data_IF_180526897598
#
_entry.id   IF_180526897598
#
_cell.length_a   1.000
_cell.length_b   1.000
_cell.length_c   1.000
_cell.angle_alpha   90.00
_cell.angle_beta   90.00
_cell.angle_gamma   90.00
#
_symmetry.space_group_name_H-M   'P 1'
#
loop_
_entity.id
_entity.type
_entity.pdbx_description
1 polymer ?
#
# COMPACT_ATOMS: atom_id res chain seq x y z
N UNK A 1 36.04 -24.03 24.12
CA UNK A 1 34.82 -24.68 24.21
C UNK A 1 33.37 -23.47 24.45
N UNK A 2 34.27 -22.28 23.46
CA UNK A 2 32.90 -21.04 23.63
C UNK A 2 32.49 -21.13 22.22
N UNK A 3 32.59 -21.67 21.02
CA UNK A 3 32.01 -21.38 20.18
C UNK A 3 30.73 -21.86 20.10
N UNK A 4 30.34 -22.91 20.38
CA UNK A 4 28.80 -23.99 20.55
C UNK A 4 27.79 -23.25 21.29
N UNK A 5 28.32 -22.49 22.54
CA UNK A 5 27.65 -22.15 23.31
C UNK A 5 26.81 -21.02 22.84
N UNK A 6 27.94 -19.86 22.28
CA UNK A 6 27.78 -18.53 21.46
C UNK A 6 26.49 -19.02 20.14
N UNK A 7 26.70 -19.65 19.46
CA UNK A 7 25.65 -20.56 18.12
C UNK A 7 24.09 -21.19 18.75
N UNK A 8 24.26 -21.60 20.10
CA UNK A 8 23.00 -21.76 20.94
C UNK A 8 22.47 -21.02 21.20
N UNK A 9 22.62 -20.15 21.84
CA UNK A 9 22.46 -18.61 22.16
C UNK A 9 21.68 -18.01 21.26
N UNK A 10 22.41 -17.93 19.75
CA UNK A 10 22.15 -16.96 18.70
C UNK A 10 21.15 -17.87 18.10
N UNK A 11 21.02 -19.15 18.27
CA UNK A 11 19.61 -19.94 17.94
C UNK A 11 18.75 -19.91 18.24
N UNK A 12 18.76 -19.84 19.77
CA UNK A 12 17.54 -19.75 20.38
C UNK A 12 17.10 -18.57 21.01
N UNK A 13 17.72 -17.10 20.49
CA UNK A 13 17.75 -16.06 20.32
C UNK A 13 17.00 -15.23 19.48
N UNK A 14 17.03 -16.31 18.18
CA UNK A 14 16.67 -15.82 16.97
C UNK A 14 14.66 -16.28 16.60
N UNK A 15 14.66 -17.99 17.79
CA UNK A 15 13.36 -18.41 17.77
C UNK A 15 12.98 -17.76 18.34
N UNK A 16 13.13 -17.35 19.85
CA UNK A 16 12.18 -16.06 20.68
C UNK A 16 12.00 -14.84 19.78
N UNK A 17 12.90 -14.45 19.32
CA UNK A 17 12.76 -13.18 18.43
C UNK A 17 11.36 -13.07 17.41
N UNK A 18 11.19 -14.45 16.61
CA UNK A 18 10.49 -14.40 15.52
C UNK A 18 9.57 -15.03 16.52
N UNK A 19 8.91 -15.64 17.46
CA UNK A 19 7.74 -16.60 18.08
C UNK A 19 6.99 -15.01 18.63
N UNK A 20 8.09 -14.19 18.98
CA UNK A 20 7.58 -12.45 20.00
C UNK A 20 6.94 -11.84 18.69
N UNK A 21 7.45 -12.18 17.32
CA UNK A 21 7.05 -10.65 16.61
C UNK A 21 5.71 -11.87 15.73
N UNK A 22 5.90 -12.54 15.63
CA UNK A 22 4.39 -13.53 14.84
C UNK A 22 3.46 -12.99 16.13
N UNK A 23 3.45 -13.35 17.33
CA UNK A 23 2.58 -13.23 18.53
C UNK A 23 1.99 -11.44 18.71
N UNK A 24 3.19 -10.64 18.09
CA UNK A 24 2.73 -9.27 18.31
C UNK A 24 1.56 -8.96 16.77
N UNK A 25 2.19 -9.49 15.73
CA UNK A 25 0.92 -9.58 14.47
C UNK A 25 0.23 -10.58 14.71
N UNK A 26 -0.18 -11.42 15.43
CA UNK A 26 -1.51 -11.65 15.95
C UNK A 26 -2.20 -11.34 16.54
N UNK A 27 -1.73 -10.20 17.50
CA UNK A 27 -2.53 -9.47 18.62
C UNK A 27 -3.02 -8.60 17.74
N UNK A 28 -1.99 -7.74 16.38
CA UNK A 28 -2.70 -6.73 15.75
C UNK A 28 -3.66 -6.93 14.77
N UNK A 29 -3.71 -8.01 14.21
CA UNK A 29 -4.65 -8.26 13.36
C UNK A 29 -6.04 -8.71 14.65
N UNK A 30 -6.14 -9.41 15.60
CA UNK A 30 -7.47 -9.42 16.08
C UNK A 30 -7.81 -8.02 16.77
N UNK A 31 -7.11 -6.91 17.17
CA UNK A 31 -7.39 -5.63 17.53
C UNK A 31 -7.44 -5.05 15.71
N UNK A 32 -6.81 -4.85 15.18
CA UNK A 32 -7.56 -4.31 13.55
C UNK A 32 -8.87 -5.38 13.25
N UNK A 33 -8.87 -6.55 13.28
CA UNK A 33 -10.21 -7.35 13.17
C UNK A 33 -11.34 -6.46 13.83
N UNK A 34 -11.32 -6.20 15.06
CA UNK A 34 -12.09 -5.26 15.68
C UNK A 34 -12.83 -3.54 15.41
N UNK A 35 -11.20 -3.23 15.37
CA UNK A 35 -11.53 -1.74 15.19
C UNK A 35 -11.15 -1.09 13.52
N UNK A 36 -10.79 -2.25 13.27
CA UNK A 36 -10.74 -1.84 11.31
C UNK A 36 -11.34 -1.10 10.48
N UNK A 37 -11.60 -0.67 9.48
CA UNK A 37 -12.56 -0.47 8.38
C UNK A 37 -13.48 -1.01 8.35
N UNK A 38 -13.47 -2.48 8.08
CA UNK A 38 -14.61 -2.84 7.83
C UNK A 38 -15.87 -3.04 9.04
N UNK A 39 -15.00 -3.15 10.45
CA UNK A 39 -15.79 -3.68 11.83
C UNK A 39 -15.89 -2.08 12.19
N UNK A 40 -15.96 -1.05 11.74
CA UNK A 40 -16.51 0.29 11.88
C UNK A 40 -17.48 0.73 10.98
N UNK A 41 -17.64 0.32 9.49
CA UNK A 41 -18.41 0.00 8.76
C UNK A 41 -19.75 -0.52 9.20
N UNK A 42 -19.37 -1.50 9.49
CA UNK A 42 -20.84 -2.79 10.39
C UNK A 42 -21.36 -2.30 11.62
N UNK A 43 -20.62 -1.20 12.55
CA UNK A 43 -21.05 -0.41 13.22
C UNK A 43 -22.05 0.78 12.94
N UNK A 44 -21.46 1.43 12.00
CA UNK A 44 -21.80 2.49 11.44
C UNK A 44 -23.24 2.61 10.90
N UNK A 45 -23.56 1.08 10.40
CA UNK A 45 -24.52 0.95 9.58
C UNK A 45 -25.41 0.09 10.89
N UNK A 46 -25.16 -0.12 11.82
CA UNK A 46 -25.91 -0.92 12.92
C UNK A 46 -26.88 0.55 14.01
N UNK A 47 -25.82 1.45 13.73
CA UNK A 47 -26.54 2.42 14.31
C UNK A 47 -27.94 3.29 13.26
N UNK A 48 -27.40 3.29 12.10
CA UNK A 48 -28.04 4.05 11.05
C UNK A 48 -29.49 3.06 11.03
N UNK A 49 -29.38 1.55 10.86
CA UNK A 49 -30.38 1.02 11.47
C UNK A 49 -31.57 1.05 12.37
N UNK A 50 -30.51 1.34 13.74
CA UNK A 50 -30.85 1.76 15.01
C UNK A 50 -31.91 3.11 15.11
N UNK A 51 -30.98 4.13 14.40
CA UNK A 51 -31.82 5.58 14.47
C UNK A 51 -33.14 5.26 13.47
N UNK A 52 -33.01 4.18 12.50
CA UNK A 52 -34.35 3.94 11.49
C UNK A 52 -35.27 3.33 12.43
N UNK A 53 -35.14 2.52 13.29
CA UNK A 53 -36.03 1.51 13.93
C UNK A 53 -36.75 2.57 14.81
N UNK A 54 -35.89 3.73 15.76
CA UNK A 54 -36.25 4.64 16.86
C UNK A 54 -36.87 5.70 16.38
N UNK A 55 -36.57 5.77 14.73
CA UNK A 55 -37.74 7.11 14.28
C UNK A 55 -37.36 8.27 14.29
N UNK A 56 -35.81 8.35 14.82
CA UNK A 56 -34.71 9.50 14.23
C UNK A 56 -34.27 9.45 12.57
N UNK A 57 -34.02 10.97 12.53
CA UNK A 57 -33.68 11.04 10.90
C UNK A 57 -32.06 10.33 10.80
N UNK A 58 -32.51 9.49 9.59
CA UNK A 58 -30.83 9.32 9.06
C UNK A 58 -30.09 10.50 8.94
N UNK A 59 -28.93 10.23 9.84
CA UNK A 59 -27.65 11.38 9.44
C UNK A 59 -26.39 10.32 9.56
N UNK A 60 -26.25 9.96 8.52
CA UNK A 60 -24.70 8.91 8.01
C UNK A 60 -23.37 10.12 8.70
N UNK A 61 -23.27 11.07 8.82
CA UNK A 61 -22.25 11.67 9.18
C UNK A 61 -22.26 11.59 10.49
N UNK A 62 -23.18 12.20 11.43
CA UNK A 62 -23.56 11.56 12.78
C UNK A 62 -22.97 10.29 12.90
N UNK A 63 -23.73 9.50 12.97
CA UNK A 63 -23.42 7.76 12.86
C UNK A 63 -22.11 7.47 12.76
N UNK A 64 -21.12 7.92 11.94
CA UNK A 64 -19.64 7.57 11.27
C UNK A 64 -18.94 8.96 12.60
N UNK A 65 -19.30 9.76 12.92
CA UNK A 65 -18.37 10.64 13.73
C UNK A 65 -18.51 10.18 15.29
N UNK A 66 -20.16 9.42 15.56
CA UNK A 66 -20.01 8.60 16.95
C UNK A 66 -19.31 7.53 17.15
N UNK A 67 -19.49 6.57 16.14
CA UNK A 67 -18.65 5.27 16.17
C UNK A 67 -16.97 5.50 16.53
N UNK A 68 -16.57 6.53 15.53
CA UNK A 68 -14.95 7.02 15.55
C UNK A 68 -14.83 7.99 16.68
N UNK A 69 -15.63 8.22 17.44
CA UNK A 69 -15.37 9.07 19.09
C UNK A 69 -15.19 7.97 20.04
N UNK A 70 -16.37 6.62 19.97
CA UNK A 70 -16.40 5.98 20.94
C UNK A 70 -15.51 4.93 20.78
N UNK A 71 -14.59 4.33 19.47
CA UNK A 71 -13.37 3.54 19.53
C UNK A 71 -12.45 4.24 19.34
N UNK A 72 -12.29 5.84 19.55
CA UNK A 72 -11.23 6.49 20.07
C UNK A 72 -10.33 6.28 21.20
N UNK A 73 -11.24 6.16 22.07
CA UNK A 73 -10.58 5.71 23.42
C UNK A 73 -9.99 4.23 24.06
N UNK A 74 -11.02 3.22 22.87
CA UNK A 74 -10.42 1.55 23.36
C UNK A 74 -9.71 1.37 22.25
N UNK A 75 -9.29 2.45 21.14
CA UNK A 75 -7.95 2.17 20.13
C UNK A 75 -6.71 2.47 21.03
N UNK A 76 -6.59 3.93 21.08
CA UNK A 76 -5.42 4.29 22.18
C UNK A 76 -5.38 3.30 23.37
N UNK A 77 -6.49 3.05 23.97
CA UNK A 77 -5.67 1.80 25.11
C UNK A 77 -5.20 0.83 24.85
N UNK A 78 -5.50 0.17 23.76
CA UNK A 78 -5.03 -1.00 22.84
C UNK A 78 -3.66 -0.74 22.39
N UNK A 79 -3.75 0.41 21.64
CA UNK A 79 -2.02 0.80 21.30
C UNK A 79 -1.08 0.85 22.58
N UNK A 80 -1.39 0.98 23.78
CA UNK A 80 -0.52 1.33 25.02
C UNK A 80 -0.47 -0.08 25.82
N UNK A 81 -1.30 -1.21 25.30
CA UNK A 81 -1.50 -2.33 26.36
C UNK A 81 -0.04 -2.51 24.92
N UNK A 82 -0.71 -2.80 23.93
CA UNK A 82 0.60 -3.85 23.00
C UNK A 82 2.36 -2.88 22.61
N UNK A 83 1.84 -1.54 22.94
CA UNK A 83 3.13 -0.96 23.31
C UNK A 83 4.00 -1.23 24.41
N UNK A 84 3.23 -1.96 25.26
CA UNK A 84 4.21 -2.35 26.42
C UNK A 84 4.58 -3.77 26.26
N UNK A 85 3.29 -4.84 26.29
CA UNK A 85 3.35 -6.37 25.70
C UNK A 85 4.50 -6.64 24.75
N UNK A 86 4.52 -5.58 23.94
CA UNK A 86 5.88 -5.97 22.80
C UNK A 86 6.99 -4.87 22.80
N UNK A 87 7.35 -3.88 23.74
CA UNK A 87 8.05 -2.59 23.83
C UNK A 87 9.45 -2.79 23.73
N UNK A 88 9.57 -4.24 24.52
CA UNK A 88 11.01 -5.17 24.27
C UNK A 88 11.52 -5.14 22.62
N UNK A 89 10.49 -5.86 22.20
CA UNK A 89 10.52 -6.79 20.77
C UNK A 89 10.44 -4.94 19.43
N UNK A 90 9.53 -3.98 19.71
CA UNK A 90 9.46 -3.20 18.96
C UNK A 90 10.87 -2.66 19.02
N UNK A 91 11.37 -1.84 20.13
CA UNK A 91 12.83 -1.52 20.28
C UNK A 91 13.63 -2.32 19.66
N UNK A 92 13.84 -3.45 19.67
CA UNK A 92 15.16 -4.30 19.14
C UNK A 92 14.95 -4.55 18.35
N UNK A 93 13.88 -4.17 17.02
CA UNK A 93 13.88 -4.50 15.86
C UNK A 93 13.65 -3.10 14.92
N UNK A 94 13.75 -2.29 16.20
CA UNK A 94 13.65 -0.73 15.28
C UNK A 94 12.43 -0.09 14.92
N UNK A 95 11.56 -0.89 15.56
CA UNK A 95 9.59 -0.64 15.02
C UNK A 95 9.11 0.12 15.91
N UNK A 96 8.16 0.65 15.73
CA UNK A 96 7.08 1.54 16.71
C UNK A 96 5.47 1.10 16.41
N UNK A 97 4.59 1.08 16.99
CA UNK A 97 3.20 0.90 16.70
C UNK A 97 2.43 2.33 16.75
N UNK A 98 1.89 2.69 15.66
CA UNK A 98 0.85 3.68 15.73
C UNK A 98 -0.63 3.67 14.96
N UNK A 99 -1.03 4.64 15.65
CA UNK A 99 -2.84 4.76 14.34
C UNK A 99 -2.64 5.34 12.99
N UNK A 100 -2.91 4.55 11.90
CA UNK A 100 -3.11 5.61 10.79
C UNK A 100 -4.16 6.28 11.21
N UNK A 101 -4.23 7.88 10.78
CA UNK A 101 -4.70 9.07 10.89
C UNK A 101 -5.86 8.56 9.77
N UNK A 102 -7.58 8.78 10.25
CA UNK A 102 -7.83 8.96 9.44
C UNK A 102 -8.13 10.31 9.01
N UNK A 103 -8.50 10.56 7.46
CA UNK A 103 -8.08 11.58 6.66
C UNK A 103 -9.38 12.65 6.37
N UNK A 104 -10.52 11.92 7.32
CA UNK A 104 -11.94 12.47 7.13
C UNK A 104 -11.80 13.29 8.31
N UNK A 105 -11.47 13.41 9.46
CA UNK A 105 -11.83 13.93 10.67
C UNK A 105 -10.57 15.20 10.81
N UNK A 106 -11.56 16.43 11.27
CA UNK A 106 -10.47 18.02 12.11
C UNK A 106 -10.32 17.30 13.27
N UNK A 107 -9.33 17.13 13.73
CA UNK A 107 -8.48 16.78 14.86
C UNK A 107 -8.58 15.19 15.11
N UNK A 108 -7.56 14.61 14.35
CA UNK A 108 -6.15 13.53 14.53
C UNK A 108 -7.02 12.60 15.48
N UNK A 109 -7.92 12.22 15.79
CA UNK A 109 -8.51 11.26 16.91
C UNK A 109 -7.61 9.78 16.08
N UNK A 110 -7.35 9.30 17.21
CA UNK A 110 -6.83 7.49 17.00
C UNK A 110 -8.04 6.69 16.53
N UNK A 111 -8.59 6.91 15.02
CA UNK A 111 -9.41 6.25 15.09
C UNK A 111 -9.11 5.12 13.78
N UNK A 112 -8.00 4.30 13.63
CA UNK A 112 -7.49 3.94 12.74
C UNK A 112 -7.15 2.40 13.13
N UNK A 113 -6.97 1.48 12.36
CA UNK A 113 -6.25 0.29 12.67
C UNK A 113 -4.72 0.81 13.06
N UNK A 114 -3.58 -0.36 14.02
CA UNK A 114 -2.56 -0.12 14.42
C UNK A 114 -1.69 -0.32 13.25
N UNK A 115 -0.67 0.01 13.11
CA UNK A 115 0.27 -0.11 12.05
C UNK A 115 1.80 0.07 12.85
N UNK A 116 2.98 -0.80 12.00
CA UNK A 116 4.08 -1.10 12.59
C UNK A 116 5.02 -0.08 11.62
N UNK A 117 5.67 0.61 12.73
CA UNK A 117 6.42 1.50 11.72
C UNK A 117 8.15 1.31 11.86
N UNK A 118 8.68 1.64 11.20
CA UNK A 118 10.63 1.29 11.27
C UNK A 118 10.57 3.00 11.64
N UNK A 119 11.04 3.22 12.48
CA UNK A 119 12.04 3.77 13.39
C UNK A 119 13.59 3.60 13.79
N UNK A 120 13.93 2.65 13.54
CA UNK A 120 15.61 2.37 13.61
C UNK A 120 16.02 1.20 12.19
N UNK A 121 16.49 1.70 11.28
CA UNK A 121 16.15 0.97 9.63
C UNK A 121 17.54 -0.39 10.05
N UNK A 122 18.63 0.30 10.61
CA UNK A 122 19.89 -0.13 10.86
C UNK A 122 19.64 -1.28 12.02
N UNK A 123 18.68 -1.49 12.85
CA UNK A 123 18.18 -2.55 13.93
C UNK A 123 17.41 -3.47 13.07
N UNK A 124 16.22 -3.00 12.08
CA UNK A 124 14.97 -3.71 11.00
C UNK A 124 15.75 -4.30 10.27
N UNK A 125 17.19 -3.88 9.53
CA UNK A 125 17.81 -4.79 8.67
C UNK A 125 19.31 -5.95 9.25
N UNK A 126 19.34 -5.68 10.40
CA UNK A 126 20.15 -6.17 11.19
C UNK A 126 19.20 -7.61 11.74
N UNK A 127 17.94 -7.15 12.40
CA UNK A 127 16.87 -8.55 12.58
C UNK A 127 16.12 -9.52 11.20
N UNK A 128 16.25 -8.31 10.16
CA UNK A 128 15.80 -9.33 8.49
C UNK A 128 16.96 -10.05 8.12
N UNK A 129 18.12 -9.82 8.20
CA UNK A 129 19.35 -10.56 8.15
C UNK A 129 19.39 -11.52 9.10
N UNK A 130 18.98 -11.74 10.38
CA UNK A 130 19.09 -12.70 11.50
C UNK A 130 17.99 -13.72 10.74
N UNK A 131 16.99 -13.55 10.08
CA UNK A 131 15.69 -14.66 10.10
C UNK A 131 16.65 -15.17 8.93
N UNK A 132 15.87 -16.65 9.07
CA UNK A 132 16.21 -18.01 8.28
C UNK A 132 15.48 -17.73 7.10
N UNK A 133 15.78 -18.01 5.81
CA UNK A 133 14.61 -17.64 4.24
C UNK A 133 13.46 -18.87 5.16
N UNK A 134 12.35 -18.78 5.04
CA UNK A 134 11.48 -19.25 4.43
C UNK A 134 11.62 -20.32 3.54
N UNK A 135 11.18 -21.24 3.57
CA UNK A 135 10.79 -22.81 2.59
C UNK A 135 9.64 -21.86 1.80
N UNK A 136 9.65 -22.42 0.32
CA UNK A 136 8.70 -22.12 -0.48
C UNK A 136 7.32 -23.01 -0.19
N UNK A 137 6.01 -22.80 0.09
CA UNK A 137 4.99 -23.33 0.82
C UNK A 137 4.47 -23.96 2.19
N UNK A 138 5.46 -23.09 2.85
CA UNK A 138 5.38 -22.77 4.48
C UNK A 138 3.89 -21.63 4.76
N UNK A 139 2.92 -22.57 4.63
CA UNK A 139 1.44 -21.39 4.59
C UNK A 139 1.66 -21.06 6.29
N UNK A 140 1.64 -19.79 5.89
CA UNK A 140 1.16 -18.76 7.33
C UNK A 140 2.24 -18.35 7.82
N UNK A 141 4.05 -18.71 7.90
CA UNK A 141 4.95 -17.94 7.81
C UNK A 141 5.30 -16.83 7.59
N UNK A 142 5.27 -16.45 6.53
CA UNK A 142 4.89 -15.27 5.13
C UNK A 142 4.34 -14.05 5.85
N UNK A 143 2.98 -14.31 6.39
CA UNK A 143 2.45 -13.05 7.10
C UNK A 143 2.81 -11.86 7.58
N UNK A 144 3.43 -12.33 8.80
CA UNK A 144 3.92 -11.04 9.81
C UNK A 144 4.86 -9.89 8.65
N UNK A 145 5.66 -11.07 7.53
CA UNK A 145 6.49 -10.13 6.66
C UNK A 145 5.80 -9.25 5.45
N UNK A 146 4.72 -10.12 5.12
CA UNK A 146 3.54 -9.21 3.97
C UNK A 146 3.12 -7.95 5.01
N UNK A 147 2.72 -8.06 6.19
CA UNK A 147 2.09 -6.62 6.67
C UNK A 147 3.46 -6.17 7.28
N UNK A 148 4.83 -6.41 7.24
CA UNK A 148 6.04 -5.44 7.51
C UNK A 148 6.32 -5.15 6.34
N UNK A 149 5.82 -5.49 5.08
CA UNK A 149 6.36 -4.79 3.83
C UNK A 149 5.45 -3.89 3.33
N UNK A 150 4.08 -3.79 3.72
CA UNK A 150 3.10 -3.50 3.15
C UNK A 150 3.24 -1.81 4.13
N UNK A 151 3.77 -2.45 5.73
CA UNK A 151 3.80 -1.11 6.51
C UNK A 151 5.09 0.07 6.00
N UNK A 152 5.90 -0.60 4.99
CA UNK A 152 7.07 0.76 5.16
C UNK A 152 6.84 0.94 3.70
N UNK A 153 6.11 0.07 2.75
CA UNK A 153 5.61 0.83 1.67
C UNK A 153 4.69 1.98 1.80
N UNK A 154 3.77 1.57 2.61
CA UNK A 154 3.17 2.76 2.83
C UNK A 154 3.93 4.23 3.92
N UNK A 155 4.49 3.97 4.84
CA UNK A 155 6.03 4.98 5.45
C UNK A 155 6.51 5.62 4.41
N UNK A 156 6.88 4.56 3.20
CA UNK A 156 7.40 5.77 2.42
C UNK A 156 6.56 6.23 1.08
N UNK A 157 5.51 5.50 1.02
CA UNK A 157 4.74 6.61 0.31
C UNK A 157 4.16 8.09 0.72
N UNK A 158 4.44 8.05 2.51
CA UNK A 158 4.03 9.24 2.71
C UNK A 158 5.02 9.96 3.65
N UNK A 159 6.10 9.93 3.06
CA UNK A 159 7.20 10.91 3.50
C UNK A 159 6.78 12.28 2.97
N UNK A 160 7.10 13.04 4.03
CA UNK A 160 7.83 14.68 3.07
C UNK A 160 8.74 14.89 2.86
N UNK A 161 8.75 14.70 1.23
CA UNK A 161 10.14 14.69 0.74
C UNK A 161 10.26 16.01 0.55
N UNK A 162 9.97 17.08 1.20
CA UNK A 162 10.79 18.58 1.23
C UNK A 162 11.43 18.67 2.77
N UNK A 163 10.66 17.85 3.49
CA UNK A 163 11.13 17.65 5.00
C UNK A 163 11.40 16.53 5.55
N UNK A 164 12.20 15.88 4.84
CA UNK A 164 12.10 14.17 6.04
C UNK A 164 12.96 14.37 7.01
N UNK A 165 12.21 13.61 8.03
CA UNK A 165 12.70 13.24 9.04
C UNK A 165 14.21 12.61 9.24
N UNK A 166 14.95 12.35 10.37
CA UNK A 166 16.19 11.78 10.37
C UNK A 166 15.94 10.40 9.92
N UNK A 167 15.08 9.22 10.12
CA UNK A 167 14.13 8.44 10.24
C UNK A 167 14.07 8.03 8.65
N UNK A 168 12.84 8.96 8.36
CA UNK A 168 12.78 8.72 7.09
C UNK A 168 13.90 8.49 5.89
N UNK A 169 14.88 9.64 6.51
CA UNK A 169 16.25 9.82 5.31
C UNK A 169 16.88 8.14 5.56
N UNK A 170 16.52 7.66 6.71
CA UNK A 170 17.44 6.41 6.92
C UNK A 170 16.87 5.52 6.04
N UNK A 171 15.40 5.62 5.50
CA UNK A 171 14.97 3.97 5.33
C UNK A 171 14.76 4.88 3.76
N UNK A 172 15.02 6.07 3.51
CA UNK A 172 15.19 6.50 2.06
C UNK A 172 16.68 5.82 1.46
N UNK A 173 17.19 6.05 2.09
CA UNK A 173 19.07 6.15 2.12
C UNK A 173 19.11 4.12 2.01
N UNK A 174 18.10 3.73 3.09
CA UNK A 174 18.92 1.82 2.83
C UNK A 174 17.13 0.92 2.13
N UNK A 175 16.44 1.39 0.39
CA UNK A 175 15.47 1.22 0.47
C UNK A 175 15.90 -0.66 -0.12
N UNK A 176 17.33 -0.42 -0.71
CA UNK A 176 17.67 -1.06 -1.69
C UNK A 176 18.07 -2.39 -0.89
N UNK A 177 19.10 -2.02 0.35
CA UNK A 177 19.02 -3.32 1.39
C UNK A 177 17.59 -4.00 2.27
N UNK A 178 16.90 -2.78 2.30
CA UNK A 178 15.54 -3.60 2.88
C UNK A 178 14.65 -4.29 1.48
N UNK A 179 14.99 -4.04 0.26
CA UNK A 179 14.37 -4.79 -0.86
C UNK A 179 15.26 -6.42 -0.83
N UNK A 180 16.10 -6.19 -0.89
CA UNK A 180 17.23 -7.72 -0.26
C UNK A 180 17.41 -8.52 0.36
N UNK A 181 16.57 -7.77 2.03
CA UNK A 181 15.67 -8.26 2.61
C UNK A 181 14.91 -9.32 3.08
N UNK A 182 13.84 -8.48 2.43
CA UNK A 182 12.40 -9.04 2.16
C UNK A 182 12.60 -10.21 0.90
N UNK A 183 13.50 -10.18 -0.26
CA UNK A 183 13.47 -11.27 -1.02
C UNK A 183 14.42 -12.29 -0.35
N UNK A 184 15.26 -11.81 0.49
CA UNK A 184 16.31 -13.14 1.05
C UNK A 184 14.70 -14.31 2.26
N UNK A 185 14.06 -13.41 3.00
CA UNK A 185 13.13 -13.94 4.05
C UNK A 185 12.03 -14.96 3.14
N UNK A 186 11.57 -14.52 1.97
CA UNK A 186 10.44 -15.07 1.87
C UNK A 186 10.24 -15.04 0.31
N UNK A 187 10.62 -15.89 -0.90
CA UNK A 187 10.47 -16.00 -2.44
C UNK A 187 8.89 -15.40 -2.62
N UNK A 188 8.21 -15.55 -1.81
CA UNK A 188 6.50 -15.39 -1.95
C UNK A 188 5.77 -14.24 -1.87
N UNK A 189 7.22 -13.41 -1.19
CA UNK A 189 6.64 -11.84 -0.71
C UNK A 189 6.66 -10.90 -2.23
N UNK A 190 5.46 -9.87 -2.64
CA UNK A 190 5.34 -9.33 -3.20
C UNK A 190 6.57 -7.90 -3.37
N UNK A 191 7.69 -7.91 -3.69
CA UNK A 191 8.53 -6.89 -3.31
C UNK A 191 8.47 -5.68 -4.35
N UNK A 192 7.44 -5.72 -5.36
CA UNK A 192 8.24 -5.16 -6.63
C UNK A 192 7.83 -3.49 -6.49
N UNK A 193 6.77 -3.27 -5.56
CA UNK A 193 6.00 -1.90 -5.22
C UNK A 193 7.88 -1.34 -4.75
N UNK A 194 8.17 -2.33 -3.70
CA UNK A 194 9.40 -1.57 -2.94
C UNK A 194 10.62 -1.31 -3.76
N UNK A 195 10.50 -2.60 -4.40
CA UNK A 195 11.80 -2.34 -5.92
C UNK A 195 11.60 -1.23 -6.53
N UNK A 196 10.19 -0.96 -6.85
CA UNK A 196 9.84 0.20 -8.00
C UNK A 196 10.44 1.70 -7.43
N UNK A 197 9.96 1.46 -5.78
CA UNK A 197 10.80 2.83 -4.40
C UNK A 197 11.94 3.04 -4.92
N UNK A 198 12.76 1.63 -4.59
CA UNK A 198 14.35 1.94 -4.77
C UNK A 198 15.07 2.57 -6.08
N UNK A 199 14.26 1.73 -6.68
CA UNK A 199 14.73 2.30 -8.28
C UNK A 199 14.73 3.67 -8.58
N UNK A 200 13.49 3.86 -8.52
CA UNK A 200 13.56 5.51 -8.69
C UNK A 200 13.70 6.84 -7.91
N UNK A 201 14.25 6.27 -6.21
CA UNK A 201 14.96 6.72 -5.60
C UNK A 201 16.34 6.88 -6.00
N UNK A 202 17.39 5.42 -6.38
CA UNK A 202 18.37 6.06 -6.98
C UNK A 202 18.47 6.83 -8.21
N UNK A 203 17.37 6.73 -9.25
CA UNK A 203 17.04 7.74 -10.08
C UNK A 203 16.92 9.36 -9.59
N UNK A 204 16.65 9.78 -8.53
CA UNK A 204 16.22 10.70 -7.94
C UNK A 204 14.75 11.11 -8.71
N UNK A 205 13.94 10.39 -8.69
CA UNK A 205 12.53 10.51 -8.95
C UNK A 205 11.40 10.10 -8.20
N UNK A 206 11.43 9.96 -7.42
CA UNK A 206 10.68 9.02 -5.95
C UNK A 206 9.66 9.28 -5.86
N UNK A 207 10.01 11.26 -5.41
CA UNK A 207 8.48 11.90 -4.83
C UNK A 207 7.96 11.80 -6.41
N UNK A 208 7.89 12.13 -7.52
CA UNK A 208 6.76 12.51 -8.58
C UNK A 208 6.62 10.84 -8.82
N UNK A 209 7.41 9.61 -9.35
CA UNK A 209 7.24 8.50 -9.03
C UNK A 209 5.98 8.06 -8.09
N UNK A 210 5.80 8.10 -6.83
CA UNK A 210 4.85 8.30 -5.74
C UNK A 210 3.47 9.17 -5.78
N UNK A 211 3.69 10.21 -6.54
CA UNK A 211 2.50 11.42 -7.22
C UNK A 211 1.67 11.07 -8.25
N UNK A 212 2.61 10.36 -8.96
CA UNK A 212 1.77 9.77 -10.09
C UNK A 212 1.25 8.45 -9.66
N UNK A 213 1.75 7.50 -9.02
CA UNK A 213 0.99 6.66 -8.17
C UNK A 213 -0.42 6.45 -7.44
N UNK A 214 -0.30 7.85 -6.68
CA UNK A 214 -1.39 8.14 -6.26
C UNK A 214 -2.38 8.58 -7.09
N UNK A 215 -2.34 8.88 -8.28
CA UNK A 215 -3.24 9.75 -9.46
C UNK A 215 -3.66 8.06 -9.77
N UNK A 216 -3.23 6.92 -9.94
CA UNK A 216 -3.52 5.24 -10.24
C UNK A 216 -3.59 5.13 -11.43
N UNK A 217 -1.94 5.61 -11.82
CA UNK A 217 -1.65 5.15 -13.13
C UNK A 217 -0.45 3.96 -13.08
N UNK A 218 0.14 3.83 -12.53
CA UNK A 218 0.63 2.43 -12.07
C UNK A 218 0.06 1.44 -11.93
N UNK A 219 -1.14 0.41 -12.48
CA UNK A 219 -1.86 -0.46 -12.58
C UNK A 219 -1.03 -1.52 -13.45
N UNK A 220 -1.55 -3.05 -13.22
CA UNK A 220 -0.76 -4.30 -14.06
C UNK A 220 -1.58 -3.54 -15.38
N UNK A 221 -0.22 -3.99 -16.33
CA UNK A 221 -0.98 -3.86 -17.89
C UNK A 221 -2.24 -4.82 -17.87
N UNK A 222 -3.18 -4.18 -18.70
CA UNK A 222 -4.49 -4.72 -18.91
C UNK A 222 -5.58 -4.32 -17.83
N UNK A 223 -4.72 -4.14 -16.82
CA UNK A 223 -5.61 -4.07 -15.55
C UNK A 223 -6.02 -2.35 -15.34
N UNK A 224 -6.90 -1.83 -15.23
CA UNK A 224 -7.72 -0.82 -14.47
C UNK A 224 -7.58 0.29 -15.89
N UNK A 225 -6.85 -0.17 -16.90
CA UNK A 225 -7.06 1.17 -18.47
C UNK A 225 -8.00 0.44 -19.31
N UNK A 226 -8.42 -0.91 -19.49
CA UNK A 226 -9.30 -1.39 -19.84
C UNK A 226 -10.84 -2.21 -19.82
N UNK A 227 -11.44 -2.14 -20.72
CA UNK A 227 -13.17 -2.20 -20.88
C UNK A 227 -13.17 -3.44 -19.88
N UNK A 228 -12.42 -4.65 -20.02
CA UNK A 228 -12.68 -5.83 -19.57
C UNK A 228 -12.56 -5.57 -17.63
N UNK A 229 -11.89 -4.70 -16.86
CA UNK A 229 -12.12 -4.12 -15.96
C UNK A 229 -13.24 -3.53 -15.15
N UNK A 230 -14.38 -2.95 -16.26
CA UNK A 230 -14.87 -2.37 -15.97
C UNK A 230 -16.81 -3.54 -15.86
N UNK A 231 -16.64 -4.71 -15.87
CA UNK A 231 -17.84 -5.46 -16.34
C UNK A 231 -19.06 -5.33 -15.74
N UNK A 232 -19.22 -3.99 -14.60
CA UNK A 232 -20.54 -4.01 -14.32
C UNK A 232 -21.07 -2.71 -14.64
N UNK A 233 -20.12 -1.85 -15.36
CA UNK A 233 -20.74 -0.18 -15.53
C UNK A 233 -19.78 0.26 -17.19
N UNK A 234 -19.98 -0.58 -18.01
CA UNK A 234 -19.01 -0.48 -19.51
C UNK A 234 -19.55 1.56 -19.89
N UNK A 235 -19.14 1.83 -19.49
CA UNK A 235 -19.48 3.40 -20.01
C UNK A 235 -18.15 3.90 -20.31
N UNK A 236 -17.69 4.04 -21.70
CA UNK A 236 -16.94 4.66 -22.52
C UNK A 236 -16.24 6.08 -21.79
N UNK A 237 -17.34 7.09 -21.57
CA UNK A 237 -16.70 8.26 -20.81
C UNK A 237 -16.07 8.02 -19.50
N UNK A 238 -16.11 7.08 -18.80
CA UNK A 238 -15.12 7.04 -17.73
C UNK A 238 -13.57 6.40 -18.22
N UNK A 239 -13.77 5.99 -18.64
CA UNK A 239 -12.43 5.53 -19.49
C UNK A 239 -12.04 6.55 -20.37
N UNK A 240 -12.27 7.46 -21.37
CA UNK A 240 -11.97 8.39 -21.47
C UNK A 240 -11.53 9.70 -20.80
N UNK A 241 -11.85 9.23 -19.63
CA UNK A 241 -11.78 10.55 -18.21
C UNK A 241 -10.22 10.02 -17.64
N UNK A 242 -10.19 8.56 -17.57
CA UNK A 242 -9.03 8.23 -16.65
C UNK A 242 -7.86 8.35 -18.07
N UNK A 243 -8.27 8.23 -19.15
CA UNK A 243 -6.88 8.53 -20.10
C UNK A 243 -6.56 9.89 -20.40
N UNK A 244 -7.55 10.49 -20.49
CA UNK A 244 -7.42 12.21 -20.36
C UNK A 244 -6.36 12.80 -18.96
N UNK A 245 -6.80 12.12 -18.23
CA UNK A 245 -6.02 12.15 -16.67
C UNK A 245 -4.54 11.49 -17.09
N UNK A 246 -4.44 10.74 -17.69
CA UNK A 246 -2.94 9.92 -17.51
C UNK A 246 -2.40 10.65 -18.91
N UNK A 247 -3.05 10.95 -19.63
CA UNK A 247 -2.47 12.26 -20.71
C UNK A 247 -1.62 13.47 -19.90
N UNK A 248 -2.58 14.04 -18.87
CA UNK A 248 -2.64 14.88 -18.61
C UNK A 248 -1.50 14.85 -17.92
N UNK A 249 -1.39 13.99 -16.68
CA UNK A 249 -0.29 13.80 -15.43
C UNK A 249 1.02 13.24 -16.22
N UNK A 250 1.09 12.58 -17.54
CA UNK A 250 2.22 12.28 -18.37
C UNK A 250 2.87 13.66 -18.78
N UNK A 251 2.15 14.54 -19.44
CA UNK A 251 2.07 16.11 -19.84
C UNK A 251 2.90 16.82 -18.81
N UNK A 252 2.43 16.68 -17.17
CA UNK A 252 3.27 17.32 -16.16
C UNK A 252 4.31 16.91 -15.51
N UNK A 253 4.38 15.29 -15.97
CA UNK A 253 5.96 14.38 -16.15
C UNK A 253 6.99 15.10 -17.49
N UNK A 254 6.71 15.15 -18.50
CA UNK A 254 7.22 16.04 -19.14
C UNK A 254 8.03 17.14 -19.10
N UNK A 255 7.12 18.29 -18.40
CA UNK A 255 7.63 19.53 -18.18
C UNK A 255 8.71 19.56 -16.54
N UNK A 256 8.89 18.54 -16.31
CA UNK A 256 9.64 18.20 -14.91
C UNK A 256 10.94 17.59 -15.43
N UNK A 257 11.36 17.53 -16.95
CA UNK A 257 12.64 17.11 -17.25
C UNK A 257 12.92 15.59 -16.71
N UNK A 258 14.14 15.67 -16.46
CA UNK A 258 15.03 14.33 -15.69
C UNK A 258 14.43 14.19 -14.25
N UNK A 259 13.45 14.97 -13.43
CA UNK A 259 13.03 14.67 -12.35
C UNK A 259 12.14 13.98 -12.54
N UNK A 260 10.78 14.06 -13.61
CA UNK A 260 9.99 13.49 -14.13
C UNK A 260 9.94 11.78 -14.11
N UNK A 261 9.22 11.22 -14.21
CA UNK A 261 8.75 9.95 -15.09
C UNK A 261 8.26 9.76 -15.60
N UNK A 262 8.47 10.46 -16.83
CA UNK A 262 7.23 10.62 -17.98
C UNK A 262 7.83 9.63 -18.99
N UNK A 263 9.23 9.00 -19.03
CA UNK A 263 9.70 8.19 -20.54
C UNK A 263 8.79 6.86 -19.72
N UNK A 264 9.20 6.28 -18.47
CA UNK A 264 8.78 5.23 -17.48
C UNK A 264 7.16 5.29 -18.10
N UNK A 265 6.34 6.26 -17.31
CA UNK A 265 5.15 6.54 -17.30
C UNK A 265 4.40 6.02 -19.02
N UNK A 266 5.64 7.01 -20.08
CA UNK A 266 4.74 6.65 -21.43
C UNK A 266 4.87 5.13 -21.66
N UNK A 267 6.07 4.54 -21.69
CA UNK A 267 6.28 3.23 -22.08
C UNK A 267 5.43 2.25 -21.32
N UNK A 268 4.80 2.88 -20.04
CA UNK A 268 3.81 1.83 -18.63
C UNK A 268 2.45 1.97 -19.81
N UNK A 269 2.00 3.29 -20.02
CA UNK A 269 0.73 3.39 -20.66
C UNK A 269 0.92 2.96 -21.78
N UNK A 270 1.75 2.80 -23.03
CA UNK A 270 1.67 2.41 -24.25
C UNK A 270 1.31 0.96 -23.87
N UNK A 271 1.82 0.13 -22.79
CA UNK A 271 1.97 -1.13 -22.75
C UNK A 271 0.64 -1.27 -22.04
N UNK A 272 -0.46 -0.66 -21.39
CA UNK A 272 -2.00 -0.53 -20.71
C UNK A 272 -2.64 -0.63 -22.33
N UNK A 273 -2.45 0.27 -23.02
CA UNK A 273 -2.78 0.37 -24.19
C UNK A 273 -3.08 -1.06 -25.02
N UNK A 274 -1.74 -1.70 -25.27
CA UNK A 274 -1.60 -2.61 -26.12
C UNK A 274 -2.66 -3.63 -25.33
N UNK A 275 -2.53 -4.27 -24.22
CA UNK A 275 -2.76 -4.83 -23.44
C UNK A 275 -4.56 -4.85 -22.91
N UNK A 276 -4.98 -3.85 -22.95
CA UNK A 276 -6.76 -3.01 -22.83
C UNK A 276 -6.82 -3.71 -24.67
N UNK A 277 -6.23 -3.64 -25.76
CA UNK A 277 -6.86 -3.76 -26.85
C UNK A 277 -6.70 -5.13 -27.65
N UNK A 278 -5.70 -6.39 -26.87
CA UNK A 278 -5.96 -7.32 -27.27
C UNK A 278 -7.07 -7.63 -26.34
N UNK A 279 -7.31 -7.58 -25.09
CA UNK A 279 -8.67 -7.83 -23.92
C UNK A 279 -9.89 -7.41 -25.06
N UNK A 280 -9.86 -6.30 -25.49
CA UNK A 280 -10.66 -5.74 -25.83
C UNK A 280 -11.55 -6.70 -27.00
N UNK A 281 -10.32 -6.98 -27.89
CA UNK A 281 -11.03 -8.33 -28.97
C UNK A 281 -11.46 -10.10 -28.71
N UNK A 282 -11.06 -9.89 -27.35
CA UNK A 282 -12.12 -11.48 -26.55
C UNK A 282 -13.32 -10.95 -25.80
N UNK A 283 -13.69 -9.81 -25.91
CA UNK A 283 -14.83 -9.33 -24.93
C UNK A 283 -15.72 -10.05 -26.18
N UNK A 284 -17.12 -10.71 -25.35
CA UNK A 284 -18.24 -11.14 -26.16
C UNK A 284 -19.17 -10.17 -25.40
N UNK A 285 -19.52 -9.11 -26.40
CA UNK A 285 -20.65 -8.00 -26.47
C UNK A 285 -21.95 -8.42 -26.54
N UNK A 286 -22.83 -7.83 -25.84
CA UNK A 286 -23.89 -8.18 -25.84
C UNK A 286 -24.79 -7.47 -27.02
N UNK A 287 -25.87 -7.80 -27.46
CA UNK A 287 -26.39 -7.39 -28.75
C UNK A 287 -27.16 -5.79 -28.60
N UNK A 288 -26.85 -6.11 -27.16
CA UNK A 288 -28.13 -4.42 -26.38
C UNK A 288 -26.88 -3.28 -26.05
N UNK A 289 -25.89 -4.30 -25.53
CA UNK A 289 -24.81 -3.43 -25.20
C UNK A 289 -23.59 -3.34 -25.80
N UNK A 290 -23.06 -2.90 -27.20
CA UNK A 290 -21.86 -3.09 -27.97
C UNK A 290 -21.33 -1.58 -28.11
N UNK A 291 -20.22 -1.32 -27.11
CA UNK A 291 -19.72 0.19 -27.44
C UNK A 291 -18.51 -0.36 -27.86
N UNK A 292 -17.66 -1.61 -28.44
CA UNK A 292 -16.62 -2.12 -29.00
C UNK A 292 -15.98 -0.77 -29.90
N UNK A 293 -16.90 -0.34 -30.97
CA UNK A 293 -16.39 0.89 -31.54
C UNK A 293 -15.81 2.39 -30.84
N UNK A 294 -16.37 2.24 -29.80
CA UNK A 294 -16.02 3.92 -28.82
C UNK A 294 -14.79 3.12 -28.07
N UNK A 295 -14.39 2.15 -27.84
CA UNK A 295 -13.70 2.14 -27.34
C UNK A 295 -12.21 2.03 -27.84
N UNK A 296 -12.51 0.89 -29.47
CA UNK A 296 -11.08 1.11 -30.15
C UNK A 296 -10.86 2.86 -30.16
N UNK A 297 -11.67 3.94 -30.80
CA UNK A 297 -11.72 4.95 -31.07
C UNK A 297 -10.97 5.34 -29.95
N UNK A 298 -11.51 5.47 -28.55
CA UNK A 298 -10.87 5.99 -27.24
C UNK A 298 -8.72 5.71 -26.94
N UNK A 299 -9.18 4.45 -27.16
CA UNK A 299 -7.65 3.30 -27.24
C UNK A 299 -6.49 4.21 -28.29
N UNK A 300 -7.28 4.34 -29.82
CA UNK A 300 -6.23 4.71 -30.69
C UNK A 300 -6.12 6.39 -30.15
N UNK A 301 -7.06 7.29 -29.97
CA UNK A 301 -6.88 8.75 -29.71
C UNK A 301 -6.01 8.80 -28.64
N UNK A 302 -6.01 7.75 -27.58
CA UNK A 302 -4.91 7.90 -26.63
C UNK A 302 -3.40 7.55 -26.78
N UNK A 303 -3.38 6.46 -27.77
CA UNK A 303 -2.17 5.78 -28.10
C UNK A 303 -1.40 6.70 -29.06
N UNK A 304 -1.82 7.80 -29.80
CA UNK A 304 -1.17 8.45 -30.65
C UNK A 304 -1.23 9.84 -29.65
N UNK A 305 -2.15 10.20 -29.04
CA UNK A 305 -1.57 11.29 -27.87
C UNK A 305 -0.77 11.28 -27.38
N UNK A 306 -0.61 9.94 -26.78
CA UNK A 306 0.79 9.22 -25.72
C UNK A 306 1.76 9.14 -26.97
N UNK A 307 2.05 8.55 -27.90
CA UNK A 307 3.00 8.84 -28.41
C UNK A 307 3.85 9.94 -29.53
N UNK A 308 3.05 10.80 -29.25
CA UNK A 308 3.25 12.53 -29.54
C UNK A 308 4.32 13.15 -28.97
N UNK A 309 3.83 12.23 -27.36
CA UNK A 309 4.78 13.27 -26.42
C UNK A 309 5.80 12.68 -26.14
N UNK A 310 6.93 13.87 -26.81
CA UNK A 310 8.16 13.63 -26.79
C UNK A 310 8.85 13.40 -25.16
N UNK A 311 9.56 12.58 -25.36
CA UNK A 311 10.38 12.14 -23.88
C UNK A 311 12.52 12.15 -23.60
N UNK A 312 12.34 12.49 -23.27
CA UNK A 312 14.33 12.73 -23.36
C UNK A 312 14.90 11.54 -22.42
#
# INVERSE_FOLDING_TARGET
MDSQNRVANLADFRKESAESLSELIKDLDAHNYEHGPGARMGRSLGRMLGAVIEGEPLDPQKAQAEVVLESAQGVRTALAELTTKYGRVLNRFGLTLSHEANEGLKYGLPSGPISVHVTNVEAFLRYAQSIKPLAPGEDGTSEPFKILLKSIETQVASINFDHPSPNERGMLQNLDATVQAFQRIGPDLDVRRLESYAKFHGEGKLKNYIATEKEGLWVNAGGGFGPADWVGDIIPQHLEEKWANAVRVLRSQQALGKAGVAKELKTHLLLCIEKATEKLSTINWSKDYNHKDDFEKIMSKYRDEIRAIETE
#
